data_IF_105249008903
#
_entry.id   IF_105249008903
#
_cell.length_a   1.000
_cell.length_b   1.000
_cell.length_c   1.000
_cell.angle_alpha   90.00
_cell.angle_beta   90.00
_cell.angle_gamma   90.00
#
_symmetry.space_group_name_H-M   'P 1'
#
loop_
_entity.id
_entity.type
_entity.pdbx_description
1 polymer ?
#
# COMPACT_ATOMS: atom_id res chain seq x y z
N UNK A 1 18.95 -6.05 -6.46
CA UNK A 1 17.05 -6.11 -6.58
C UNK A 1 16.67 -5.25 -7.25
N UNK A 2 16.00 -4.85 -8.00
CA UNK A 2 14.93 -3.88 -8.60
C UNK A 2 14.24 -3.51 -7.44
N UNK A 3 14.09 -1.94 -7.35
CA UNK A 3 13.44 -1.30 -6.65
C UNK A 3 12.15 -0.46 -7.08
N UNK A 4 11.05 -0.67 -6.47
CA UNK A 4 9.84 0.06 -6.99
C UNK A 4 9.43 0.59 -6.39
N UNK A 5 9.62 2.32 -6.87
CA UNK A 5 8.31 3.65 -5.79
C UNK A 5 6.95 3.36 -6.35
N UNK A 6 6.09 2.84 -4.99
CA UNK A 6 4.81 2.76 -5.42
C UNK A 6 4.21 3.68 -4.83
N UNK A 7 2.85 4.61 -5.16
CA UNK A 7 2.04 5.43 -4.63
C UNK A 7 0.61 5.07 -4.84
N UNK A 8 0.11 4.26 -3.41
CA UNK A 8 -1.00 3.70 -3.78
C UNK A 8 -2.46 4.58 -3.10
N UNK A 9 -3.23 5.25 -4.02
CA UNK A 9 -4.52 5.90 -3.45
C UNK A 9 -5.25 4.82 -3.18
N UNK A 10 -5.93 4.78 -1.57
CA UNK A 10 -6.45 3.69 -0.83
C UNK A 10 -7.99 4.87 -0.38
N UNK A 11 -8.89 3.99 0.17
CA UNK A 11 -9.61 4.38 1.27
C UNK A 11 -9.54 3.60 2.94
N UNK A 12 -9.40 3.79 3.78
CA UNK A 12 -9.44 3.48 5.11
C UNK A 12 -10.55 3.78 6.16
N UNK A 13 -10.72 3.34 6.69
CA UNK A 13 -11.07 3.84 8.26
C UNK A 13 -10.30 4.58 9.23
N UNK A 14 -10.82 6.05 9.25
CA UNK A 14 -9.90 6.39 10.30
C UNK A 14 -10.55 5.97 12.09
N UNK A 15 -9.59 6.48 12.97
CA UNK A 15 -10.21 6.31 14.40
C UNK A 15 -11.59 6.98 14.88
N UNK A 16 -12.50 7.39 14.27
CA UNK A 16 -14.13 7.98 14.49
C UNK A 16 -14.74 7.09 13.33
N UNK A 17 -14.05 6.37 12.80
CA UNK A 17 -14.95 4.99 12.07
C UNK A 17 -15.40 5.69 10.31
N UNK A 18 -14.40 6.68 9.99
CA UNK A 18 -14.92 7.65 8.96
C UNK A 18 -14.33 6.90 7.81
N UNK A 19 -14.30 6.31 6.44
CA UNK A 19 -13.60 6.35 5.33
C UNK A 19 -13.13 7.43 5.01
N UNK A 20 -11.42 7.57 4.51
CA UNK A 20 -11.01 8.77 4.55
C UNK A 20 -10.22 7.94 3.38
N UNK A 21 -9.98 9.34 2.30
CA UNK A 21 -9.32 8.72 0.85
C UNK A 21 -8.06 9.11 1.64
N UNK A 22 -6.79 8.43 1.45
CA UNK A 22 -5.24 8.46 1.89
C UNK A 22 -4.70 8.14 0.20
N UNK A 23 -3.21 8.69 0.46
CA UNK A 23 -2.24 8.29 -0.65
C UNK A 23 -0.63 7.60 0.41
N UNK A 24 -0.73 6.03 -0.06
CA UNK A 24 0.13 5.57 0.88
C UNK A 24 1.77 5.64 -0.26
N UNK A 25 2.75 6.44 0.27
CA UNK A 25 4.23 5.98 -0.74
C UNK A 25 5.23 5.38 -0.05
N UNK A 26 5.38 4.45 -0.82
CA UNK A 26 6.91 3.68 -0.28
C UNK A 26 7.89 2.88 -1.34
N UNK A 27 8.33 1.91 -1.04
CA UNK A 27 9.08 1.21 -1.81
C UNK A 27 9.22 0.01 -1.79
N UNK A 28 9.36 -0.80 -2.69
CA UNK A 28 8.66 -2.48 -2.28
C UNK A 28 10.05 -3.25 -3.33
N UNK A 29 9.95 -4.08 -3.18
CA UNK A 29 11.27 -5.19 -3.67
C UNK A 29 10.53 -5.99 -4.67
N UNK A 30 8.90 -6.17 -4.95
CA UNK A 30 8.35 -6.92 -5.90
C UNK A 30 7.90 -6.22 -6.70
N UNK A 31 7.91 -6.59 -8.13
CA UNK A 31 6.87 -5.76 -9.34
C UNK A 31 5.42 -5.91 -8.70
N UNK A 32 4.73 -4.49 -8.31
CA UNK A 32 3.13 -4.91 -7.76
C UNK A 32 2.26 -5.50 -9.13
N UNK A 33 1.50 -6.38 -8.41
CA UNK A 33 -0.07 -6.63 -9.22
C UNK A 33 -1.01 -6.41 -8.83
N UNK A 34 -2.04 -6.56 -9.04
CA UNK A 34 -3.28 -6.38 -8.82
C UNK A 34 -3.76 -7.69 -8.13
N UNK A 35 -4.14 -7.86 -6.51
CA UNK A 35 -4.57 -8.00 -5.46
C UNK A 35 -2.88 -8.76 -4.62
N UNK A 36 -2.23 -8.32 -4.67
CA UNK A 36 -0.83 -7.84 -4.02
C UNK A 36 -1.71 -7.16 -2.74
N UNK A 37 -1.25 -7.69 -1.52
CA UNK A 37 -1.58 -7.42 -0.44
C UNK A 37 -0.05 -6.76 0.69
N UNK A 38 -0.50 -5.50 0.47
CA UNK A 38 1.13 -4.91 1.44
C UNK A 38 0.71 -4.59 2.97
N UNK A 39 1.46 -5.07 3.43
CA UNK A 39 1.09 -4.53 5.39
C UNK A 39 2.04 -3.79 5.69
N UNK A 40 1.39 -2.26 5.67
CA UNK A 40 2.27 -1.07 6.67
C UNK A 40 1.77 -1.32 7.74
N UNK A 41 3.04 -1.24 8.78
CA UNK A 41 3.20 -1.12 9.95
C UNK A 41 3.32 0.10 10.32
N UNK A 42 1.89 0.63 10.91
CA UNK A 42 1.54 2.00 11.34
C UNK A 42 2.30 2.10 13.00
N UNK A 43 3.17 3.25 13.49
CA UNK A 43 3.55 3.41 14.93
C UNK A 43 2.60 2.93 15.74
N UNK A 44 2.87 2.99 16.76
CA UNK A 44 2.65 1.87 18.60
C UNK A 44 1.10 1.90 18.96
N UNK A 45 0.46 2.77 18.12
CA UNK A 45 -1.01 2.87 18.52
C UNK A 45 -1.93 2.68 17.71
N UNK A 46 -1.63 2.02 16.31
CA UNK A 46 -2.29 2.07 15.73
C UNK A 46 -1.96 0.53 14.79
N UNK A 47 -3.45 -0.12 14.79
CA UNK A 47 -3.50 -2.11 14.01
C UNK A 47 -2.51 -1.88 12.52
N UNK A 48 -2.04 -2.55 12.19
CA UNK A 48 -0.87 -2.59 10.80
C UNK A 48 -2.11 -2.20 9.88
N UNK A 49 -2.22 -1.49 8.95
CA UNK A 49 -2.80 -1.25 7.42
C UNK A 49 -2.58 -2.40 6.68
N UNK A 50 -3.59 -2.80 5.86
CA UNK A 50 -3.24 -4.09 5.18
C UNK A 50 -3.94 -3.44 3.59
N UNK A 51 -3.50 -3.34 2.97
CA UNK A 51 -3.79 -2.49 1.40
C UNK A 51 -4.04 -3.82 0.21
N UNK A 52 -4.45 -4.24 -0.08
CA UNK A 52 -4.68 -4.73 -1.60
C UNK A 52 -4.59 -3.95 -2.68
N UNK A 53 -4.12 -4.28 -3.73
CA UNK A 53 -3.86 -3.71 -4.48
C UNK A 53 -5.20 -4.23 -5.81
N UNK A 54 -6.01 -2.83 -6.28
CA UNK A 54 -6.73 -3.13 -6.70
C UNK A 54 -7.26 -2.86 -8.49
N UNK A 55 -6.09 -2.36 -9.22
CA UNK A 55 -5.87 -1.88 -10.10
C UNK A 55 -4.20 -0.92 -10.24
N UNK A 56 -4.01 -1.17 -11.23
CA UNK A 56 -2.68 -0.47 -11.58
C UNK A 56 -3.07 0.24 -12.93
N UNK A 57 -2.79 1.87 -12.13
CA UNK A 57 -3.27 3.35 -13.04
C UNK A 57 -2.28 3.92 -13.97
N UNK A 58 -1.27 3.31 -14.37
CA UNK A 58 -0.38 3.65 -14.85
C UNK A 58 0.78 2.41 -15.34
N UNK A 59 0.63 1.58 -16.35
CA UNK A 59 1.46 0.25 -16.56
C UNK A 59 2.79 0.69 -17.33
N UNK A 60 3.13 2.28 -17.38
CA UNK A 60 4.26 1.89 -18.49
C UNK A 60 5.34 1.74 -18.25
N UNK A 61 5.62 0.63 -18.70
CA UNK A 61 6.53 -0.91 -18.25
C UNK A 61 7.69 -1.32 -17.80
N UNK A 62 8.91 0.16 -17.99
CA UNK A 62 9.81 0.52 -17.65
C UNK A 62 9.75 1.58 -16.65
N UNK A 63 9.23 2.33 -15.94
CA UNK A 63 9.24 2.88 -14.59
C UNK A 63 9.18 2.08 -13.41
N UNK A 64 10.58 2.41 -12.59
CA UNK A 64 10.64 2.24 -11.17
C UNK A 64 9.29 2.64 -10.19
N UNK A 65 8.56 3.25 -11.00
CA UNK A 65 7.59 4.43 -10.05
C UNK A 65 6.31 3.43 -10.51
N UNK A 66 5.35 3.41 -9.56
CA UNK A 66 3.74 3.28 -10.25
C UNK A 66 2.95 3.66 -9.50
N UNK A 67 1.66 3.98 -9.86
CA UNK A 67 0.54 4.15 -9.33
C UNK A 67 -0.52 3.51 -9.20
N UNK A 68 -0.77 3.32 -7.79
CA UNK A 68 -2.19 1.83 -8.26
C UNK A 68 -3.31 2.46 -6.94
N UNK A 69 -4.18 1.85 -7.13
CA UNK A 69 -5.74 2.04 -6.54
C UNK A 69 -5.51 0.90 -5.64
N UNK A 70 -5.87 0.94 -4.57
CA UNK A 70 -6.07 -0.06 -3.23
C UNK A 70 -7.15 -0.36 -1.93
N UNK A 71 -7.61 -1.01 -1.47
CA UNK A 71 -8.58 -1.18 -0.51
C UNK A 71 -7.95 -1.60 0.78
N UNK A 72 -7.67 -0.76 1.96
CA UNK A 72 -7.92 -1.52 3.01
C UNK A 72 -8.63 -2.87 3.23
N UNK A 73 -7.96 -4.20 3.50
CA UNK A 73 -8.18 -5.44 3.96
C UNK A 73 -8.66 -5.40 4.96
N UNK A 74 -9.10 -6.41 6.08
CA UNK A 74 -9.04 -7.00 7.33
C UNK A 74 -8.08 -8.26 7.25
N UNK A 75 -7.59 -8.81 5.88
CA UNK A 75 -6.95 -10.04 5.68
C UNK A 75 -5.71 -9.80 5.52
N UNK A 76 -4.79 -10.73 6.40
CA UNK A 76 -3.36 -10.86 6.64
C UNK A 76 -2.71 -11.97 6.33
N UNK A 77 -3.74 -13.17 5.32
CA UNK A 77 -2.75 -13.65 4.49
C UNK A 77 -2.27 -13.75 3.07
N UNK A 78 -1.90 -14.34 2.77
CA UNK A 78 -0.66 -13.83 1.67
C UNK A 78 -0.12 -12.40 1.45
N UNK A 79 0.39 -12.38 2.60
CA UNK A 79 0.85 -10.78 2.37
C UNK A 79 2.27 -10.55 1.77
N UNK A 80 2.30 -10.03 0.16
CA UNK A 80 3.23 -9.90 -0.76
C UNK A 80 4.47 -9.16 0.08
N UNK A 81 4.52 -8.04 0.80
CA UNK A 81 5.32 -7.76 1.44
C UNK A 81 4.82 -6.75 2.88
N UNK A 82 5.84 -6.62 4.06
CA UNK A 82 5.72 -5.95 5.05
C UNK A 82 6.49 -4.92 4.80
N UNK A 83 5.38 -3.39 5.05
CA UNK A 83 6.48 -2.32 5.16
C UNK A 83 6.65 -1.56 6.45
N UNK A 84 7.94 -0.92 6.96
CA UNK A 84 8.14 -0.52 8.25
C UNK A 84 7.72 0.88 8.26
N UNK A 85 6.89 1.44 9.63
CA UNK A 85 6.43 3.03 9.66
C UNK A 85 8.02 3.82 9.19
N UNK A 86 8.84 3.81 9.16
CA UNK A 86 10.06 4.59 8.47
C UNK A 86 10.06 4.59 6.88
N UNK A 87 9.70 3.79 6.67
CA UNK A 87 9.46 3.10 4.86
C UNK A 87 8.08 3.62 3.96
N UNK A 88 7.08 4.31 4.79
CA UNK A 88 6.15 4.73 3.50
C UNK A 88 5.78 6.37 4.69
N UNK A 89 5.13 7.10 3.33
CA UNK A 89 4.05 8.10 4.02
C UNK A 89 2.91 8.05 3.59
N UNK A 90 2.08 8.66 4.35
CA UNK A 90 0.16 8.54 4.59
C UNK A 90 0.36 10.64 4.31
N UNK A 91 -0.53 10.95 3.21
CA UNK A 91 -0.96 11.73 2.72
C UNK A 91 -2.52 11.99 3.67
#
# INVERSE_FOLDING_TARGET
MKQYTVTINCEFLNEAGILVGHTLKTIVHTLPRVADKYMFMANQHFKPIVIRIMSIVDPETDLQVLICNGEEVDDVDDITEVIDHSAFVVD
#
